data_IF_287768281143
#
_entry.id   IF_287768281143
#
_cell.length_a   1.000
_cell.length_b   1.000
_cell.length_c   1.000
_cell.angle_alpha   90.00
_cell.angle_beta   90.00
_cell.angle_gamma   90.00
#
_symmetry.space_group_name_H-M   'P 1'
#
loop_
_entity.id
_entity.type
_entity.pdbx_description
1 polymer ?
#
# COMPACT_ATOMS: atom_id res chain seq x y z
N UNK A 1 8.78 3.03 7.34
CA UNK A 1 8.31 2.26 6.85
C UNK A 1 7.95 3.17 4.87
N UNK A 2 8.33 2.04 4.42
CA UNK A 2 8.05 2.50 2.35
C UNK A 2 6.89 1.42 2.19
N UNK A 3 6.29 2.12 1.15
CA UNK A 3 5.54 1.31 -0.30
C UNK A 3 6.26 2.01 -1.29
N UNK A 4 7.23 1.15 -2.23
CA UNK A 4 7.86 0.72 -3.20
C UNK A 4 7.19 0.55 -4.59
N UNK A 5 7.64 1.49 -5.45
CA UNK A 5 7.15 1.04 -7.03
C UNK A 5 8.66 1.41 -7.84
N UNK A 6 8.85 -0.33 -7.67
CA UNK A 6 9.88 -0.91 -8.06
C UNK A 6 10.10 -0.70 -9.28
N UNK A 7 9.18 -0.59 -9.97
CA UNK A 7 9.64 -0.05 -11.36
C UNK A 7 10.23 1.01 -12.32
N UNK A 8 9.32 2.06 -11.35
CA UNK A 8 9.97 3.56 -11.33
C UNK A 8 10.53 4.21 -10.58
N UNK A 9 10.84 3.03 -9.07
CA UNK A 9 12.35 3.76 -8.76
C UNK A 9 11.71 4.72 -7.65
N UNK A 10 10.59 4.75 -6.64
CA UNK A 10 9.72 5.86 -6.36
C UNK A 10 9.31 4.58 -5.04
N UNK A 11 9.86 5.73 -4.03
CA UNK A 11 9.47 5.41 -2.54
C UNK A 11 8.42 6.17 -1.62
N UNK A 12 7.09 5.43 -1.26
CA UNK A 12 5.80 6.69 -1.05
C UNK A 12 6.28 6.18 0.45
N UNK A 13 6.21 7.32 1.27
CA UNK A 13 6.03 7.44 2.71
C UNK A 13 5.82 8.18 3.39
N UNK A 14 4.96 8.18 4.33
CA UNK A 14 3.93 8.44 5.57
C UNK A 14 4.55 9.30 6.51
N UNK A 15 4.74 10.16 6.89
CA UNK A 15 5.35 10.54 8.31
C UNK A 15 4.95 10.25 9.17
N UNK A 16 5.48 9.66 10.27
CA UNK A 16 5.05 9.33 11.49
C UNK A 16 6.53 8.85 12.21
N UNK A 17 6.61 8.23 13.77
CA UNK A 17 7.26 7.58 14.34
C UNK A 17 8.43 6.37 13.91
N UNK A 18 7.31 6.02 12.77
CA UNK A 18 8.38 4.69 12.13
C UNK A 18 8.90 5.49 10.72
N UNK A 19 8.91 6.29 10.36
CA UNK A 19 9.63 6.63 8.67
C UNK A 19 9.87 7.93 9.37
N UNK A 20 11.25 8.42 9.87
CA UNK A 20 11.93 9.41 10.18
C UNK A 20 12.85 10.02 8.41
N UNK A 21 12.79 11.42 8.45
CA UNK A 21 13.68 12.00 7.35
C UNK A 21 15.09 11.39 6.95
N UNK A 22 16.05 11.43 7.91
CA UNK A 22 17.41 11.18 7.88
C UNK A 22 17.53 9.64 7.24
N UNK A 23 16.89 8.26 7.33
CA UNK A 23 17.19 6.89 7.08
C UNK A 23 15.97 7.15 5.91
N UNK A 24 15.34 7.67 5.64
CA UNK A 24 14.50 8.15 4.21
C UNK A 24 16.01 8.14 2.92
N UNK A 25 15.88 9.51 3.07
CA UNK A 25 17.22 9.69 2.51
C UNK A 25 17.89 9.02 2.36
N UNK A 26 18.60 8.82 2.79
CA UNK A 26 20.04 7.29 2.90
C UNK A 26 19.27 6.29 2.61
N UNK A 27 18.36 5.61 2.82
CA UNK A 27 17.61 4.74 1.73
C UNK A 27 17.63 5.19 0.03
N UNK A 28 17.23 6.33 -0.34
CA UNK A 28 17.03 6.22 -1.20
C UNK A 28 18.19 7.01 -2.06
N UNK A 29 18.84 7.17 -1.47
CA UNK A 29 20.47 7.87 -1.89
C UNK A 29 20.98 6.33 -2.65
N UNK A 30 21.33 5.25 -1.36
CA UNK A 30 21.78 4.40 -1.70
C UNK A 30 21.32 3.21 -2.54
N UNK A 31 20.42 3.26 -3.07
CA UNK A 31 19.09 2.15 -3.72
C UNK A 31 18.39 2.97 -4.84
N UNK A 32 18.69 4.19 -5.03
CA UNK A 32 18.83 4.96 -6.75
C UNK A 32 17.18 5.15 -6.72
N UNK A 33 16.15 5.52 -5.29
CA UNK A 33 14.81 5.50 -5.25
C UNK A 33 14.85 7.26 -5.27
N UNK A 34 13.65 7.67 -5.93
CA UNK A 34 13.13 9.12 -5.56
C UNK A 34 12.16 9.06 -4.60
N UNK A 35 11.86 9.84 -3.61
CA UNK A 35 11.08 9.65 -2.64
C UNK A 35 9.63 10.34 -3.00
N UNK A 36 8.41 10.19 -2.30
CA UNK A 36 7.14 10.57 -2.74
C UNK A 36 6.76 10.80 -1.09
N UNK A 37 6.98 11.90 -0.14
CA UNK A 37 6.48 11.95 1.31
C UNK A 37 5.24 12.55 1.76
N UNK A 38 4.70 12.12 2.38
CA UNK A 38 3.43 12.95 2.77
C UNK A 38 3.05 12.44 4.34
N UNK A 39 1.78 13.97 5.10
CA UNK A 39 1.48 13.58 5.73
C UNK A 39 -0.11 13.03 6.14
N UNK A 40 -0.44 11.41 6.71
CA UNK A 40 -1.46 10.99 6.74
C UNK A 40 -2.05 10.45 8.31
N UNK A 41 -3.50 11.08 8.93
CA UNK A 41 -4.00 11.08 9.86
C UNK A 41 -4.97 9.58 9.72
N UNK A 42 -4.71 9.02 10.72
CA UNK A 42 -6.20 8.11 11.34
C UNK A 42 -7.07 8.68 11.97
N UNK A 43 -8.34 8.06 12.53
CA UNK A 43 -9.11 8.47 13.53
C UNK A 43 -8.85 8.83 14.77
N UNK A 44 -9.13 10.02 15.02
CA UNK A 44 -8.80 11.09 16.19
C UNK A 44 -7.52 11.31 16.12
N UNK A 45 -6.99 11.84 14.82
CA UNK A 45 -6.14 12.68 14.05
C UNK A 45 -4.43 12.22 14.62
N UNK A 46 -4.59 11.10 14.86
CA UNK A 46 -2.97 10.31 15.10
C UNK A 46 -2.29 9.86 13.81
N UNK A 47 -1.33 10.04 13.32
CA UNK A 47 -0.40 9.88 12.64
C UNK A 47 -0.58 8.28 11.81
N UNK A 48 -1.06 8.05 10.85
CA UNK A 48 -0.55 6.40 10.24
C UNK A 48 0.72 6.09 10.59
N UNK A 49 0.84 5.16 10.85
CA UNK A 49 2.06 4.69 11.49
C UNK A 49 2.90 4.01 10.58
N UNK A 50 2.53 3.45 9.41
CA UNK A 50 3.10 2.53 7.87
C UNK A 50 2.46 2.91 6.80
N UNK A 51 3.23 3.44 5.98
CA UNK A 51 2.49 3.40 4.73
C UNK A 51 1.91 2.66 3.99
N UNK A 52 1.85 1.29 4.57
CA UNK A 52 1.44 0.14 3.99
C UNK A 52 -0.20 0.03 4.43
N UNK A 53 -0.46 0.81 5.66
CA UNK A 53 -1.61 0.76 6.32
C UNK A 53 -2.57 1.20 5.44
N UNK A 54 -2.25 2.72 4.40
CA UNK A 54 -3.33 3.47 3.75
C UNK A 54 -2.77 2.88 2.28
N UNK A 55 -1.86 2.43 1.95
CA UNK A 55 -1.65 2.39 0.50
C UNK A 55 -1.02 1.30 0.06
N UNK A 56 -0.94 0.13 -1.11
CA UNK A 56 -0.24 -0.44 -1.94
C UNK A 56 -0.23 -0.44 -3.23
N UNK A 57 1.04 -1.12 -3.66
CA UNK A 57 0.91 -0.80 -5.34
C UNK A 57 1.62 -1.99 -5.96
N UNK A 58 0.51 -2.77 -6.95
CA UNK A 58 0.82 -3.26 -8.10
C UNK A 58 1.64 -2.97 -9.23
N UNK A 59 2.01 -3.94 -10.21
CA UNK A 59 2.66 -3.40 -11.49
C UNK A 59 1.81 -2.48 -12.34
N UNK A 60 0.51 -1.84 -12.50
CA UNK A 60 -0.38 -1.55 -13.19
C UNK A 60 -1.81 -0.36 -12.23
N UNK A 61 -1.34 -0.89 -11.11
CA UNK A 61 -2.13 -0.52 -10.33
C UNK A 61 -1.88 -0.08 -8.86
N UNK A 62 -2.09 0.96 -8.09
CA UNK A 62 -2.27 1.15 -6.33
C UNK A 62 -3.83 1.08 -6.00
N UNK A 63 -3.64 0.94 -4.62
CA UNK A 63 -4.88 1.53 -3.60
C UNK A 63 -4.50 2.10 -2.64
N UNK A 64 -5.08 2.99 -2.43
CA UNK A 64 -4.99 4.63 -1.77
C UNK A 64 -5.62 4.97 -1.31
N UNK A 65 -5.70 5.13 0.09
CA UNK A 65 -6.87 5.65 1.13
C UNK A 65 -6.66 7.72 1.06
N UNK A 66 -6.92 7.73 0.00
CA UNK A 66 -6.84 9.12 0.00
C UNK A 66 -7.11 10.37 0.85
N UNK A 67 -8.30 9.82 1.42
CA UNK A 67 -9.05 10.57 2.31
C UNK A 67 -8.14 10.50 3.84
N UNK A 68 -7.04 10.02 4.11
CA UNK A 68 -6.45 10.10 5.21
C UNK A 68 -5.35 11.16 4.99
N UNK A 69 -5.22 11.62 3.73
CA UNK A 69 -4.26 12.48 3.91
C UNK A 69 -4.92 13.80 3.39
N UNK A 70 -4.50 14.94 4.67
CA UNK A 70 -5.19 15.89 5.02
C UNK A 70 -4.95 17.20 3.77
N UNK A 71 -3.63 17.54 3.80
CA UNK A 71 -2.98 18.12 2.66
C UNK A 71 -3.40 17.61 1.15
N UNK A 72 -4.14 18.70 0.53
CA UNK A 72 -4.45 18.71 -0.67
C UNK A 72 -3.74 18.57 -1.91
N UNK A 73 -2.73 19.57 -1.88
CA UNK A 73 -1.32 19.54 -2.30
C UNK A 73 -0.88 18.02 -2.25
N UNK A 74 -0.21 17.55 -1.31
CA UNK A 74 0.48 16.44 -0.73
C UNK A 74 -0.62 15.09 -1.56
N UNK A 75 -1.46 15.33 -1.38
CA UNK A 75 -2.66 14.13 -2.29
C UNK A 75 -2.85 14.33 -3.49
N UNK A 76 -2.53 15.83 -3.68
CA UNK A 76 -3.13 15.72 -5.59
C UNK A 76 -1.51 15.57 -6.06
N UNK A 77 -0.41 15.72 -5.16
CA UNK A 77 0.88 15.00 -6.21
C UNK A 77 0.87 13.62 -6.48
N UNK A 78 0.27 13.25 -5.41
CA UNK A 78 0.40 11.33 -5.07
C UNK A 78 -0.28 10.78 -6.18
N UNK A 79 -1.14 11.47 -6.39
CA UNK A 79 -2.40 11.02 -7.40
C UNK A 79 -1.98 11.17 -8.46
N UNK A 80 -1.18 12.27 -9.00
CA UNK A 80 -0.80 12.30 -10.20
C UNK A 80 0.71 11.99 -10.57
N UNK A 81 1.19 11.52 -9.71
CA UNK A 81 2.22 10.49 -9.84
C UNK A 81 1.91 8.87 -10.09
N UNK A 82 1.25 7.98 -9.39
CA UNK A 82 0.17 7.06 -9.63
C UNK A 82 -0.20 6.95 -11.32
N UNK A 83 -1.05 8.42 -11.67
CA UNK A 83 -1.10 8.39 -13.15
C UNK A 83 -0.45 8.71 -13.86
N UNK A 84 1.11 9.27 -13.56
CA UNK A 84 1.91 9.68 -14.50
C UNK A 84 2.96 8.39 -15.08
N UNK A 85 2.92 7.50 -13.76
CA UNK A 85 3.40 6.00 -13.97
C UNK A 85 2.36 4.71 -14.28
N UNK A 86 1.24 5.66 -14.71
CA UNK A 86 0.37 4.27 -15.43
C UNK A 86 0.10 3.56 -14.35
N UNK A 87 0.10 3.57 -13.13
CA UNK A 87 -1.21 3.09 -12.40
C UNK A 87 -2.63 3.57 -12.41
N UNK A 88 -3.91 2.20 -12.42
CA UNK A 88 -4.73 2.66 -12.15
C UNK A 88 -5.26 2.50 -10.61
N UNK A 89 -5.60 3.43 -10.41
CA UNK A 89 -5.93 4.18 -8.86
C UNK A 89 -7.50 3.70 -8.19
N UNK A 90 -7.09 2.84 -7.35
CA UNK A 90 -8.21 2.15 -6.58
C UNK A 90 -8.65 2.81 -5.11
N UNK A 91 -9.64 3.73 -5.66
CA UNK A 91 -9.74 4.87 -3.74
C UNK A 91 -10.35 3.47 -3.17
N UNK A 92 -10.07 3.87 -1.70
CA UNK A 92 -10.22 3.42 -0.72
C UNK A 92 -10.77 4.32 0.68
N UNK A 93 -12.04 4.01 1.14
CA UNK A 93 -12.57 4.74 2.38
C UNK A 93 -11.42 4.65 3.74
N UNK A 94 -11.75 5.38 4.56
CA UNK A 94 -11.03 5.37 6.33
C UNK A 94 -11.70 4.09 6.32
N UNK A 95 -12.87 4.06 5.94
CA UNK A 95 -13.70 2.64 6.61
C UNK A 95 -12.91 1.19 5.98
N UNK A 96 -12.77 1.32 4.75
CA UNK A 96 -12.23 -0.16 4.20
C UNK A 96 -10.37 0.03 4.65
N UNK A 97 -9.90 1.42 4.90
CA UNK A 97 -8.45 1.43 5.36
C UNK A 97 -8.29 0.63 6.73
N UNK A 98 -9.21 1.19 7.40
CA UNK A 98 -9.60 0.12 9.16
C UNK A 98 -9.69 -1.21 9.19
N UNK A 99 -10.41 -1.64 7.79
CA UNK A 99 -10.65 -3.12 7.36
C UNK A 99 -9.17 -3.64 6.83
N UNK A 100 -8.61 -3.15 6.77
CA UNK A 100 -6.84 -3.38 6.07
C UNK A 100 -6.68 -3.58 4.62
N UNK A 101 -7.81 -3.12 3.65
CA UNK A 101 -8.18 -2.53 2.72
C UNK A 101 -6.62 -1.87 1.10
N UNK A 102 -6.25 -1.61 2.28
CA UNK A 102 -4.66 -0.71 2.19
C UNK A 102 -3.41 -1.88 2.12
N UNK A 103 -3.72 -2.83 3.02
CA UNK A 103 -2.62 -4.00 3.34
C UNK A 103 -2.72 -5.18 2.43
N UNK A 104 -2.71 -5.21 1.59
CA UNK A 104 -2.40 -6.42 0.21
C UNK A 104 -1.07 -5.67 -0.63
N UNK A 105 -0.71 -6.89 -0.85
CA UNK A 105 0.31 -7.59 -1.79
C UNK A 105 0.51 -7.97 -3.10
N UNK A 106 0.62 -6.95 -3.90
CA UNK A 106 0.84 -7.99 -5.27
C UNK A 106 2.13 -8.75 -5.56
N UNK A 107 2.07 -9.79 -5.38
CA UNK A 107 3.12 -11.54 -5.96
C UNK A 107 3.15 -11.74 -6.89
N UNK A 108 4.04 -12.53 -7.86
CA UNK A 108 3.78 -13.48 -8.71
C UNK A 108 3.72 -14.60 -8.42
N UNK A 109 3.15 -15.62 -8.89
CA UNK A 109 2.96 -17.11 -8.70
C UNK A 109 4.62 -17.80 -9.39
N UNK A 110 4.68 -18.80 -9.06
CA UNK A 110 6.36 -19.98 -9.44
C UNK A 110 5.95 -19.36 -10.68
N UNK A 111 5.20 -19.47 -11.89
CA UNK A 111 5.20 -19.45 -13.18
C UNK A 111 5.13 -18.10 -13.93
N UNK A 112 5.16 -16.93 -12.72
CA UNK A 112 4.90 -15.60 -13.29
C UNK A 112 3.34 -14.88 -13.61
N UNK A 113 2.32 -15.85 -13.22
CA UNK A 113 1.26 -15.27 -12.92
C UNK A 113 0.75 -14.07 -12.12
N UNK A 114 0.27 -13.24 -11.94
CA UNK A 114 0.04 -12.18 -11.15
C UNK A 114 -1.13 -12.37 -9.68
N UNK A 115 -0.96 -12.38 -8.61
CA UNK A 115 -1.52 -12.78 -7.53
C UNK A 115 -1.45 -11.29 -6.75
N UNK A 116 -2.72 -11.46 -5.90
CA UNK A 116 -2.65 -10.22 -5.37
C UNK A 116 -3.24 -11.07 -3.89
N UNK A 117 -2.46 -10.67 -2.56
CA UNK A 117 -2.81 -11.41 -1.57
C UNK A 117 -3.39 -10.78 -0.54
N UNK A 118 -4.44 -10.36 0.33
CA UNK A 118 -5.02 -9.84 1.10
C UNK A 118 -5.81 -10.70 2.36
N UNK A 119 -6.41 -10.29 3.22
CA UNK A 119 -7.24 -10.88 4.27
C UNK A 119 -8.66 -10.78 3.60
N UNK A 120 -9.37 -11.99 4.18
CA UNK A 120 -11.32 -11.94 4.10
C UNK A 120 -11.58 -11.04 4.44
N UNK A 121 -11.21 -9.81 5.17
CA UNK A 121 -11.63 -8.80 6.03
C UNK A 121 -11.40 -7.82 5.44
N UNK A 122 -10.29 -7.48 4.47
CA UNK A 122 -10.30 -6.31 3.77
C UNK A 122 -11.04 -6.68 2.93
N UNK A 123 -10.85 -8.19 1.90
CA UNK A 123 -11.69 -8.10 0.53
C UNK A 123 -12.84 -8.25 0.44
N UNK A 124 -13.86 -8.79 2.00
CA UNK A 124 -15.22 -8.18 1.73
C UNK A 124 -15.37 -6.58 2.86
N UNK A 125 -15.03 -6.05 2.93
CA UNK A 125 -14.80 -4.66 3.21
C UNK A 125 -14.74 -3.35 1.41
N UNK A 126 -14.46 -4.44 0.73
CA UNK A 126 -14.28 -3.48 -0.60
C UNK A 126 -15.45 -3.67 -1.53
N UNK A 127 -15.88 -2.74 -1.87
CA UNK A 127 -17.00 -2.37 -3.23
C UNK A 127 -17.08 -3.18 -4.37
N UNK A 128 -17.92 -3.87 -4.74
CA UNK A 128 -17.96 -4.42 -6.29
C UNK A 128 -17.09 -4.30 -7.12
N UNK A 129 -17.25 -2.55 -7.41
CA UNK A 129 -16.34 -2.45 -8.33
C UNK A 129 -15.00 -2.15 -7.84
N UNK A 130 -14.52 -2.16 -6.32
CA UNK A 130 -12.78 -2.00 -6.14
C UNK A 130 -12.41 -3.84 -6.08
N UNK A 131 -13.54 -4.69 -6.40
CA UNK A 131 -13.13 -5.94 -6.41
C UNK A 131 -12.48 -6.27 -7.44
N UNK A 132 -13.76 -6.17 -8.99
CA UNK A 132 -13.27 -5.91 -10.15
C UNK A 132 -12.18 -5.16 -10.54
N UNK A 133 -11.92 -4.48 -9.63
CA UNK A 133 -10.64 -3.81 -10.28
C UNK A 133 -9.31 -4.70 -10.30
N UNK A 134 -9.75 -5.00 -8.51
CA UNK A 134 -8.16 -5.92 -8.17
C UNK A 134 -8.17 -7.07 -8.78
N UNK A 135 -9.48 -7.76 -8.92
CA UNK A 135 -9.57 -8.97 -9.82
C UNK A 135 -8.65 -8.80 -11.65
N UNK A 136 -8.83 -7.71 -12.20
CA UNK A 136 -8.38 -7.31 -13.12
C UNK A 136 -6.61 -7.31 -13.32
N UNK A 137 -6.35 -6.71 -12.09
CA UNK A 137 -4.70 -7.22 -12.65
C UNK A 137 -4.34 -8.49 -11.47
N UNK A 138 -5.53 -9.08 -10.67
CA UNK A 138 -4.37 -10.65 -11.14
C UNK A 138 -5.43 -11.28 -10.15
N UNK A 139 -5.16 -12.54 -9.85
CA UNK A 139 -5.77 -13.59 -9.08
C UNK A 139 -5.88 -13.44 -7.67
N UNK A 140 -6.83 -13.16 -6.57
CA UNK A 140 -7.32 -13.05 -5.43
C UNK A 140 -6.97 -13.86 -4.42
N UNK A 141 -6.21 -14.03 -3.49
CA UNK A 141 -5.51 -14.98 -2.24
C UNK A 141 -5.79 -14.00 -1.34
N UNK A 142 -7.38 -14.20 -0.93
CA UNK A 142 -7.88 -13.74 0.24
C UNK A 142 -7.48 -15.27 1.93
N UNK A 143 -6.59 -14.48 2.64
CA UNK A 143 -6.22 -15.69 3.75
C UNK A 143 -7.26 -14.75 5.13
N UNK A 144 -7.60 -16.28 5.60
CA UNK A 144 -8.99 -16.13 6.94
C UNK A 144 -7.62 -15.68 7.97
N UNK A 145 -7.70 -14.98 8.13
CA UNK A 145 -6.56 -14.30 9.74
C UNK A 145 -7.16 -13.40 10.57
N UNK A 146 -8.39 -13.39 10.82
CA UNK A 146 -9.33 -12.19 12.27
C UNK A 146 -8.37 -12.29 13.41
N UNK A 147 -7.91 -13.24 13.75
CA UNK A 147 -7.20 -13.54 15.45
C UNK A 147 -5.71 -12.91 14.92
N UNK A 148 -5.30 -12.53 14.17
CA UNK A 148 -3.84 -12.09 13.81
C UNK A 148 -4.14 -10.14 13.96
N UNK A 149 -5.39 -9.88 12.73
CA UNK A 149 -5.99 -8.61 12.51
C UNK A 149 -6.12 -8.38 13.82
N UNK A 150 -6.98 -8.96 14.58
CA UNK A 150 -7.29 -8.59 15.87
C UNK A 150 -6.13 -7.75 17.12
N UNK A 151 -5.68 -9.22 16.95
CA UNK A 151 -4.32 -8.93 18.30
C UNK A 151 -3.03 -8.17 17.69
N UNK A 152 -2.72 -8.44 16.07
CA UNK A 152 -1.24 -8.07 15.78
C UNK A 152 -1.15 -6.95 15.33
N UNK A 153 -2.39 -6.29 14.63
CA UNK A 153 -2.53 -4.86 14.58
C UNK A 153 -2.23 -4.50 13.01
N UNK A 154 -2.14 -5.72 12.15
CA UNK A 154 -1.23 -5.41 10.92
C UNK A 154 -2.47 -6.59 10.52
N UNK A 155 -2.11 -6.92 8.71
CA UNK A 155 -2.61 -8.13 8.32
C UNK A 155 -1.63 -8.88 7.21
N UNK A 156 -2.08 -9.15 5.92
CA UNK A 156 -1.38 -10.18 5.67
C UNK A 156 0.20 -9.65 4.97
N UNK A 157 0.26 -7.84 3.84
CA UNK A 157 1.35 -7.55 4.01
C UNK A 157 1.89 -7.73 5.00
N UNK A 158 1.97 -7.33 6.06
CA UNK A 158 2.54 -7.19 7.32
C UNK A 158 2.85 -8.49 7.33
N UNK A 159 2.85 -9.54 7.18
CA UNK A 159 3.45 -11.07 7.50
C UNK A 159 4.48 -11.22 6.33
N UNK A 160 4.42 -11.09 5.14
CA UNK A 160 4.72 -11.74 4.13
C UNK A 160 6.21 -10.63 3.69
N UNK A 161 7.27 -11.24 3.56
CA UNK A 161 8.63 -10.44 2.99
C UNK A 161 9.06 -11.13 1.69
N UNK A 162 9.40 -9.92 0.99
CA UNK A 162 9.36 -10.30 -0.25
C UNK A 162 11.39 -10.54 -0.40
N UNK A 163 11.94 -11.57 -1.09
CA UNK A 163 13.47 -12.20 -1.36
C UNK A 163 13.73 -11.73 -2.76
N UNK A 164 14.52 -11.07 -2.86
CA UNK A 164 14.88 -10.23 -4.30
C UNK A 164 16.46 -10.90 -4.45
N UNK A 165 16.81 -11.52 -3.98
CA UNK A 165 18.25 -11.97 -4.06
C UNK A 165 18.63 -13.40 -5.40
N UNK A 166 19.70 -12.95 -5.59
CA UNK A 166 20.09 -13.85 -6.87
C UNK A 166 19.85 -15.76 -6.68
N UNK A 167 19.65 -16.28 -7.36
CA UNK A 167 19.28 -17.67 -7.63
C UNK A 167 20.41 -18.23 -7.67
#
# INVERSE_FOLDING_TARGET
SLVLDRCHRIAYACWSPRTSRGPLEDFAAQLGYRTVTFDARGPGNQPIYHTNVLMAIGRNFAVLCSGAIRDLQERATIQRELEQTGHELIEISNAQMNEFAGNLLALSAAKGEPLIALSTTAWASLAPAQQRALESHGTIVAAQIPTIERHGGGSVRCMIAEVFLPR
#
